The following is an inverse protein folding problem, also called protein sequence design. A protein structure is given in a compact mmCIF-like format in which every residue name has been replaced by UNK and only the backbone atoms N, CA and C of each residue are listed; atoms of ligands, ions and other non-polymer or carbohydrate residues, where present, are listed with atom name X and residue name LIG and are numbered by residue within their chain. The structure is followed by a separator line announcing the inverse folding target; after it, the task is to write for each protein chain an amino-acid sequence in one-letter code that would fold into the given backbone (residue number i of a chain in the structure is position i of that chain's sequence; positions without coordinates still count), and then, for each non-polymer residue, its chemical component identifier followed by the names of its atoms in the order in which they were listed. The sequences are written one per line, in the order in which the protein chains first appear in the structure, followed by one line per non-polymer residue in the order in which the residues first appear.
data_IF_218008263662
#
_entry.id   IF_218008263662
#
_cell.length_a   1.000
_cell.length_b   1.000
_cell.length_c   1.000
_cell.angle_alpha   90.00
_cell.angle_beta   90.00
_cell.angle_gamma   90.00
#
_symmetry.space_group_name_H-M   'P 1'
#
loop_
_entity.id
_entity.type
_entity.pdbx_description
1 polymer ?
#
# COMPACT_ATOMS: atom_id res chain seq x y z
N UNK A 1 28.74 9.31 -5.44
CA UNK A 1 27.68 8.55 -6.61
C UNK A 1 27.26 9.55 -7.68
N UNK A 2 26.77 8.85 -8.72
CA UNK A 2 27.04 10.38 -9.70
C UNK A 2 25.66 9.89 -9.42
N UNK A 3 24.58 11.23 -9.49
CA UNK A 3 23.06 11.40 -9.92
C UNK A 3 22.66 10.80 -10.86
N UNK A 4 21.80 9.86 -11.26
CA UNK A 4 21.39 9.14 -12.78
C UNK A 4 20.23 10.31 -13.05
N UNK A 5 20.46 11.25 -13.95
CA UNK A 5 19.93 11.89 -14.86
C UNK A 5 18.89 11.56 -15.67
N UNK A 6 17.63 11.27 -15.15
CA UNK A 6 16.56 10.42 -16.12
C UNK A 6 16.08 11.53 -17.36
N UNK A 7 15.89 10.85 -18.34
CA UNK A 7 15.72 11.76 -19.11
C UNK A 7 13.68 11.85 -19.29
N UNK A 8 12.97 12.14 -19.62
CA UNK A 8 11.42 12.29 -19.65
C UNK A 8 11.27 10.42 -20.09
N UNK A 9 11.51 10.08 -21.15
CA UNK A 9 11.28 9.01 -21.69
C UNK A 9 12.11 8.23 -20.91
N UNK A 10 12.87 7.82 -20.07
CA UNK A 10 13.13 7.34 -18.98
C UNK A 10 12.70 7.06 -18.13
N UNK A 11 11.83 8.19 -17.39
CA UNK A 11 10.94 8.68 -16.48
C UNK A 11 9.70 7.86 -16.89
N UNK A 12 9.29 7.93 -17.90
CA UNK A 12 7.70 7.11 -18.54
C UNK A 12 8.11 5.95 -18.58
N UNK A 13 9.43 5.31 -18.81
CA UNK A 13 9.51 3.85 -19.03
C UNK A 13 9.49 3.13 -17.44
N UNK A 14 10.21 4.02 -16.65
CA UNK A 14 9.97 3.66 -15.42
C UNK A 14 8.47 3.16 -14.68
N UNK A 15 7.95 4.62 -14.96
CA UNK A 15 6.37 4.17 -14.58
C UNK A 15 6.12 3.11 -15.22
N UNK A 16 6.13 2.91 -16.52
CA UNK A 16 5.26 1.88 -17.09
C UNK A 16 5.37 0.60 -16.36
N UNK A 17 7.08 0.58 -16.66
CA UNK A 17 7.73 -0.87 -15.73
C UNK A 17 7.33 -0.78 -13.93
N UNK A 18 6.69 0.26 -13.59
CA UNK A 18 6.29 -0.10 -12.40
C UNK A 18 5.21 -0.20 -12.03
N UNK A 19 3.90 0.46 -12.79
CA UNK A 19 2.83 0.02 -13.25
C UNK A 19 2.53 -1.31 -13.67
N UNK A 20 3.45 -1.78 -14.62
CA UNK A 20 3.47 -3.67 -15.11
C UNK A 20 3.76 -4.45 -14.09
N UNK A 21 4.83 -3.90 -13.35
CA UNK A 21 5.25 -4.91 -11.70
C UNK A 21 4.26 -5.11 -10.66
N UNK A 22 3.29 -3.80 -10.68
CA UNK A 22 2.01 -3.97 -9.17
C UNK A 22 0.86 -4.59 -10.13
N UNK A 23 0.48 -4.26 -11.40
CA UNK A 23 -0.72 -4.96 -11.75
C UNK A 23 -0.85 -5.88 -12.49
N UNK A 24 0.69 -6.08 -13.48
CA UNK A 24 0.11 -7.66 -14.52
C UNK A 24 0.97 -8.67 -13.81
N UNK A 25 2.02 -8.95 -13.04
CA UNK A 25 2.59 -9.23 -12.21
C UNK A 25 2.60 -9.49 -10.71
N UNK A 26 2.85 -10.97 -10.87
CA UNK A 26 3.11 -11.06 -9.10
C UNK A 26 4.27 -9.80 -8.62
N UNK A 27 4.36 -9.45 -7.69
CA UNK A 27 4.94 -9.06 -7.20
C UNK A 27 6.74 -8.95 -6.94
N UNK A 28 7.03 -10.67 -6.88
CA UNK A 28 7.82 -11.10 -7.38
C UNK A 28 8.71 -11.45 -5.72
N UNK A 29 9.91 -11.90 -5.98
CA UNK A 29 10.48 -12.24 -4.73
C UNK A 29 11.18 -10.71 -3.57
N UNK A 30 10.83 -10.59 -2.63
CA UNK A 30 10.54 -9.32 -1.45
C UNK A 30 12.16 -9.26 -1.33
N UNK A 31 12.37 -7.81 -1.39
CA UNK A 31 13.72 -7.32 -1.09
C UNK A 31 14.38 -8.25 0.86
N UNK A 32 13.11 -8.20 1.28
CA UNK A 32 13.18 -8.67 2.96
C UNK A 32 12.40 -9.87 3.44
N UNK A 33 12.87 -10.22 4.70
CA UNK A 33 12.44 -11.73 4.78
C UNK A 33 11.21 -11.59 5.05
N UNK A 34 9.95 -12.66 5.05
CA UNK A 34 8.79 -12.49 5.29
C UNK A 34 8.34 -12.49 6.73
N UNK A 35 7.83 -11.71 7.61
CA UNK A 35 8.10 -11.44 8.93
C UNK A 35 6.97 -12.93 9.44
N UNK A 36 6.61 -13.67 8.86
CA UNK A 36 5.60 -14.60 9.08
C UNK A 36 6.10 -15.93 8.80
N UNK A 37 7.62 -15.97 8.35
CA UNK A 37 8.63 -16.91 7.63
C UNK A 37 9.04 -18.23 8.59
N UNK A 38 8.80 -17.52 10.15
CA UNK A 38 9.13 -19.09 10.92
C UNK A 38 7.69 -19.14 11.87
N UNK A 39 6.64 -18.52 11.60
CA UNK A 39 5.79 -19.46 12.44
C UNK A 39 4.70 -20.45 11.96
N UNK A 40 4.37 -21.57 11.98
CA UNK A 40 3.62 -22.75 11.88
C UNK A 40 2.27 -22.28 11.21
N UNK A 41 2.06 -22.78 10.02
CA UNK A 41 0.63 -22.89 9.66
C UNK A 41 -0.27 -23.09 10.60
N UNK A 42 -1.62 -22.69 11.14
CA UNK A 42 -2.83 -23.03 11.34
C UNK A 42 -3.59 -23.54 11.35
N UNK A 43 -4.28 -25.03 11.70
CA UNK A 43 -5.12 -25.50 10.96
C UNK A 43 -6.49 -24.85 11.42
N UNK A 44 -6.96 -24.27 10.13
CA UNK A 44 -8.08 -22.69 10.03
C UNK A 44 -9.46 -23.68 9.59
N UNK A 45 -10.65 -23.61 9.93
CA UNK A 45 -11.59 -23.65 9.23
C UNK A 45 -11.77 -23.21 8.35
N UNK A 46 -12.60 -24.04 7.01
CA UNK A 46 -12.55 -22.89 5.90
C UNK A 46 -13.60 -21.62 5.94
N UNK A 47 -14.50 -22.07 7.13
CA UNK A 47 -14.93 -19.95 7.36
C UNK A 47 -13.97 -18.72 7.60
N UNK A 48 -12.71 -19.93 8.81
CA UNK A 48 -11.94 -19.18 8.91
C UNK A 48 -10.39 -18.42 8.12
N UNK A 49 -10.88 -19.30 7.29
CA UNK A 49 -9.84 -19.44 6.00
C UNK A 49 -10.10 -18.52 5.32
N UNK A 50 -11.46 -18.27 4.54
CA UNK A 50 -11.74 -17.77 3.65
C UNK A 50 -11.93 -16.31 3.95
N UNK A 51 -12.38 -15.99 5.68
CA UNK A 51 -12.41 -14.75 6.42
C UNK A 51 -11.12 -14.08 6.08
N UNK A 52 -10.08 -14.89 6.67
CA UNK A 52 -8.66 -14.66 6.44
C UNK A 52 -7.90 -13.99 5.23
N UNK A 53 -8.45 -14.78 4.38
CA UNK A 53 -7.78 -14.31 2.32
C UNK A 53 -8.89 -13.45 2.59
N UNK A 54 -9.97 -12.76 2.78
CA UNK A 54 -11.06 -12.11 2.42
C UNK A 54 -10.18 -10.77 2.98
N UNK A 55 -9.60 -10.47 4.35
CA UNK A 55 -8.83 -9.51 4.93
C UNK A 55 -7.44 -9.54 3.99
N UNK A 56 -6.91 -10.45 4.00
CA UNK A 56 -5.24 -10.32 3.47
C UNK A 56 -5.48 -9.56 1.84
N UNK A 57 -6.63 -9.76 1.08
CA UNK A 57 -6.93 -9.82 -0.24
C UNK A 57 -7.39 -7.71 0.01
N UNK A 58 -7.44 -7.18 0.98
CA UNK A 58 -7.93 -6.06 1.30
C UNK A 58 -6.34 -4.91 1.57
N UNK A 59 -5.34 -6.07 2.43
CA UNK A 59 -4.36 -5.43 2.65
C UNK A 59 -3.30 -5.46 1.01
N UNK A 60 -3.73 -6.83 0.14
CA UNK A 60 -2.86 -6.48 -1.28
C UNK A 60 -3.79 -5.53 -1.94
N UNK A 61 -5.04 -5.30 -1.98
CA UNK A 61 -5.67 -3.95 -2.37
C UNK A 61 -5.10 -2.68 -1.94
N UNK A 62 -4.88 -2.34 -0.75
CA UNK A 62 -4.21 -1.35 -0.16
C UNK A 62 -2.74 -1.09 -0.82
N UNK A 63 -1.99 -1.97 -0.83
CA UNK A 63 -0.59 -1.99 -1.16
C UNK A 63 -0.49 -1.53 -2.95
N UNK A 64 -1.35 -2.36 -3.61
CA UNK A 64 -1.53 -1.82 -4.63
C UNK A 64 -1.92 -0.56 -5.12
N UNK A 65 -2.66 0.50 -4.15
CA UNK A 65 -3.55 2.05 -4.27
C UNK A 65 -1.95 2.20 -3.82
N UNK A 66 -1.40 2.27 -2.10
CA UNK A 66 0.13 2.70 -2.12
C UNK A 66 1.09 2.78 -2.94
N UNK A 67 1.07 1.14 -3.96
CA UNK A 67 2.02 1.95 -5.19
C UNK A 67 1.88 2.78 -6.06
N UNK A 68 0.75 2.89 -6.25
CA UNK A 68 -0.14 3.84 -7.58
C UNK A 68 0.05 5.02 -6.83
N UNK A 69 -0.32 5.29 -5.64
CA UNK A 69 -0.44 6.83 -5.04
C UNK A 69 1.23 7.37 -4.93
N UNK A 70 1.77 6.68 -3.95
CA UNK A 70 3.70 6.98 -3.83
C UNK A 70 3.62 7.33 -5.51
N UNK A 71 3.91 6.94 -6.52
CA UNK A 71 4.35 6.73 -7.70
C UNK A 71 3.65 8.12 -8.52
N UNK A 72 2.62 8.26 -8.27
CA UNK A 72 1.64 9.43 -8.82
C UNK A 72 2.07 10.94 -8.16
N UNK A 73 2.44 10.89 -6.72
CA UNK A 73 3.53 11.44 -6.28
C UNK A 73 4.65 11.96 -6.59
N UNK A 74 5.31 11.08 -6.67
CA UNK A 74 7.04 10.93 -7.29
C UNK A 74 7.02 11.52 -8.23
N UNK A 75 6.31 11.35 -9.77
CA UNK A 75 6.11 11.46 -11.17
C UNK A 75 5.60 13.27 -10.92
N UNK A 76 4.94 13.73 -10.11
CA UNK A 76 4.94 15.66 -10.03
C UNK A 76 5.86 16.45 -8.92
N UNK A 77 6.12 15.68 -8.08
CA UNK A 77 7.03 16.12 -6.99
C UNK A 77 8.06 17.86 -7.25
N UNK A 78 8.23 18.50 -6.86
CA UNK A 78 9.02 19.62 -6.97
C UNK A 78 10.53 19.61 -6.07
N UNK A 79 10.03 19.20 -4.72
CA UNK A 79 11.28 18.76 -4.42
C UNK A 79 12.04 17.27 -4.54
N UNK A 80 13.12 17.33 -4.89
CA UNK A 80 13.82 15.94 -5.22
C UNK A 80 14.01 15.16 -3.59
N UNK A 81 13.90 15.40 -3.02
CA UNK A 81 14.19 14.91 -1.86
C UNK A 81 12.46 14.22 -1.40
N UNK A 82 11.61 14.74 -1.34
CA UNK A 82 10.09 14.30 -1.68
C UNK A 82 10.02 13.44 -2.73
N UNK A 83 10.12 13.98 -3.82
CA UNK A 83 10.35 12.59 -4.99
C UNK A 83 11.33 11.23 -4.60
N UNK A 84 12.66 11.45 -4.00
CA UNK A 84 13.12 10.17 -3.20
C UNK A 84 12.15 9.60 -2.23
N UNK A 85 11.91 10.05 -1.16
CA UNK A 85 11.16 9.44 -0.32
C UNK A 85 10.24 9.07 -0.63
N UNK A 86 9.01 9.52 -1.60
CA UNK A 86 8.08 8.86 -2.69
C UNK A 86 8.57 7.33 -2.97
N UNK A 87 9.74 7.47 -3.88
CA UNK A 87 10.40 6.62 -4.41
C UNK A 87 10.83 5.35 -3.22
N UNK A 88 11.02 5.67 -2.23
CA UNK A 88 11.61 4.50 -1.09
C UNK A 88 10.77 4.37 -0.39
N UNK A 89 9.57 4.66 -0.15
CA UNK A 89 8.18 4.28 0.39
C UNK A 89 7.56 3.14 -0.39
N UNK A 90 7.50 3.69 -1.90
CA UNK A 90 6.96 2.46 -2.77
C UNK A 90 7.92 1.31 -2.78
N UNK A 91 9.31 1.12 -3.26
CA UNK A 91 10.24 0.12 -3.30
C UNK A 91 9.76 -0.80 -1.70
N UNK A 92 9.53 -0.27 -0.38
CA UNK A 92 9.37 -0.68 0.90
C UNK A 92 8.10 -1.42 0.89
N UNK A 93 7.13 -0.86 0.35
CA UNK A 93 5.73 -1.14 -0.37
C UNK A 93 5.62 -2.45 -1.29
N UNK A 94 6.54 -2.77 -1.73
CA UNK A 94 6.87 -3.27 -2.83
C UNK A 94 7.18 -5.30 -1.67
N UNK A 95 7.31 -4.64 -0.76
CA UNK A 95 7.67 -6.22 0.06
C UNK A 95 6.31 -6.44 0.98
N UNK A 96 5.77 -5.76 1.04
CA UNK A 96 4.30 -5.60 1.60
C UNK A 96 3.29 -6.65 1.01
N UNK A 97 3.57 -5.46 -0.36
CA UNK A 97 2.36 -6.95 -1.61
C UNK A 97 2.69 -8.06 -1.78
N UNK A 98 4.05 -8.37 -1.49
CA UNK A 98 4.70 -9.46 -2.08
C UNK A 98 4.44 -10.46 -0.78
N UNK A 99 4.20 -10.39 0.43
CA UNK A 99 4.35 -11.15 1.68
C UNK A 99 2.85 -10.81 1.72
N UNK A 100 1.42 -10.06 1.48
CA UNK A 100 0.20 -10.42 1.00
C UNK A 100 -0.30 -11.00 0.07
N UNK A 101 0.84 -11.36 -1.26
CA UNK A 101 0.45 -12.43 -2.41
C UNK A 101 0.53 -13.81 -1.45
N UNK A 102 2.18 -13.73 -1.06
CA UNK A 102 2.70 -14.92 -0.52
C UNK A 102 1.37 -15.68 0.65
N UNK A 103 0.90 -14.96 1.37
CA UNK A 103 -0.52 -15.36 2.28
C UNK A 103 -1.78 -15.61 1.57
N UNK A 104 -2.14 -14.96 0.46
CA UNK A 104 -3.50 -15.35 -0.35
C UNK A 104 -2.96 -16.59 -1.35
N UNK A 105 -1.69 -17.04 -1.50
CA UNK A 105 -1.44 -18.46 -2.30
C UNK A 105 -1.97 -19.51 -1.10
N UNK A 106 -0.87 -19.14 -0.10
CA UNK A 106 -0.79 -20.51 1.45
C UNK A 106 -2.35 -20.18 1.92
N UNK A 107 -3.15 -19.38 1.38
CA UNK A 107 -4.59 -19.38 2.09
C UNK A 107 -6.18 -20.50 0.60
N UNK A 108 -5.10 -20.27 -0.18
CA UNK A 108 -5.53 -20.84 -1.17
C UNK A 108 -6.25 -20.23 -2.20
N UNK A 109 -6.20 -18.75 -2.48
CA UNK A 109 -6.77 -17.24 -2.67
C UNK A 109 -6.55 -16.81 -3.69
N UNK A 110 -7.13 -16.04 -3.98
CA UNK A 110 -6.58 -15.09 -5.43
C UNK A 110 -6.58 -13.41 -4.83
N UNK A 111 -5.69 -12.79 -5.51
CA UNK A 111 -5.48 -10.96 -5.36
C UNK A 111 -7.17 -10.63 -5.62
N UNK A 112 -7.14 -9.07 -5.94
CA UNK A 112 -8.36 -8.35 -5.91
C UNK A 112 -8.60 -8.34 -7.18
N UNK A 113 -9.59 -8.89 -8.35
CA UNK A 113 -9.80 -8.62 -9.75
C UNK A 113 -9.29 -7.26 -9.96
N UNK A 114 -9.50 -6.20 -9.29
CA UNK A 114 -9.87 -4.87 -9.16
C UNK A 114 -8.63 -3.76 -9.84
N UNK A 115 -7.33 -4.45 -8.96
CA UNK A 115 -5.92 -4.45 -8.72
C UNK A 115 -5.50 -3.10 -10.10
N UNK A 116 -6.15 -3.16 -11.06
CA UNK A 116 -5.87 -1.68 -12.07
C UNK A 116 -6.68 -1.12 -12.44
N UNK A 117 -7.84 -0.94 -11.27
CA UNK A 117 -8.91 0.26 -10.69
C UNK A 117 -8.00 0.81 -9.85
N UNK A 118 -7.25 -0.49 -8.69
CA UNK A 118 -6.70 0.39 -7.60
C UNK A 118 -5.90 1.11 -7.55
N UNK A 119 -5.05 0.96 -8.51
CA UNK A 119 -3.26 1.43 -9.05
C UNK A 119 -3.81 2.79 -10.13
N UNK A 120 -4.59 2.58 -10.84
CA UNK A 120 -4.83 3.48 -11.51
C UNK A 120 -5.38 4.98 -10.96
N UNK A 121 -6.36 4.23 -10.10
CA UNK A 121 -6.98 5.53 -9.16
C UNK A 121 -6.18 6.59 -8.25
N UNK A 122 -5.35 5.43 -7.21
CA UNK A 122 -4.48 6.06 -6.24
C UNK A 122 -3.67 6.89 -7.10
N UNK A 123 -2.90 6.25 -8.18
CA UNK A 123 -1.77 6.95 -9.33
C UNK A 123 -2.71 8.54 -9.64
N UNK A 124 -3.22 8.34 -10.29
CA UNK A 124 -4.28 9.77 -10.27
C UNK A 124 -4.56 10.83 -8.69
N UNK A 125 -4.88 10.21 -7.97
CA UNK A 125 -4.92 11.18 -6.92
C UNK A 125 -3.49 11.64 -6.83
N UNK A 126 -2.67 10.63 -6.14
CA UNK A 126 -1.27 10.97 -5.81
C UNK A 126 -0.77 12.34 -6.73
N UNK A 127 -0.94 11.98 -8.53
CA UNK A 127 -0.40 13.60 -9.32
C UNK A 127 -0.84 14.32 -8.86
N UNK A 128 -2.78 14.72 -8.77
CA UNK A 128 -3.67 15.53 -8.59
C UNK A 128 -3.31 16.50 -7.36
N UNK A 129 -2.96 15.56 -6.44
CA UNK A 129 -2.05 16.42 -4.83
C UNK A 129 -0.94 16.75 -4.59
N UNK A 130 -0.45 15.97 -5.88
CA UNK A 130 1.40 16.31 -5.69
C UNK A 130 1.56 17.46 -6.90
N UNK A 131 0.17 18.11 -7.81
CA UNK A 131 0.83 19.14 -8.49
C UNK A 131 0.03 20.31 -7.64
N UNK A 132 -0.90 20.11 -6.67
CA UNK A 132 -1.07 20.81 -5.64
C UNK A 132 0.26 21.66 -5.01
N UNK A 133 1.26 20.49 -5.06
CA UNK A 133 2.26 20.98 -3.95
C UNK A 133 2.81 20.48 -3.02
N UNK A 134 4.14 20.05 -2.69
CA UNK A 134 4.78 19.06 -2.00
C UNK A 134 4.23 18.78 -0.24
N UNK A 135 3.56 19.85 0.11
CA UNK A 135 3.21 20.06 1.48
C UNK A 135 1.54 19.57 1.62
N UNK A 136 1.46 19.15 0.34
CA UNK A 136 -0.21 19.19 0.47
C UNK A 136 -0.29 17.26 0.10
N UNK A 137 0.94 17.15 -0.98
CA UNK A 137 0.98 15.57 -0.87
C UNK A 137 1.79 14.98 0.04
N UNK A 138 2.03 15.42 0.85
CA UNK A 138 2.57 14.88 2.52
C UNK A 138 1.68 14.81 3.52
N UNK A 139 0.61 15.91 3.14
CA UNK A 139 -0.31 16.13 3.98
C UNK A 139 -1.61 14.74 3.71
N UNK A 140 -1.70 14.28 2.26
CA UNK A 140 -2.02 13.26 1.93
C UNK A 140 -1.72 12.34 2.41
N UNK A 141 -0.53 11.78 2.24
CA UNK A 141 -0.08 10.60 2.63
C UNK A 141 0.01 10.52 4.37
N UNK A 142 0.19 11.43 4.89
CA UNK A 142 0.13 11.49 6.26
C UNK A 142 -1.11 11.05 6.96
N UNK A 143 -2.12 11.24 6.17
CA UNK A 143 -3.77 10.81 6.30
C UNK A 143 -4.18 9.66 5.96
N UNK A 144 -3.41 9.61 4.61
CA UNK A 144 -3.43 8.15 4.07
C UNK A 144 -3.00 7.33 5.56
N UNK A 145 -1.91 7.17 5.45
CA UNK A 145 -1.26 6.17 6.45
C UNK A 145 -1.65 5.72 8.10
N UNK A 146 -2.86 7.21 8.06
CA UNK A 146 -3.75 7.31 9.55
C UNK A 146 -4.69 6.56 9.39
N UNK A 147 -5.44 6.63 8.06
CA UNK A 147 -6.62 5.62 7.48
C UNK A 147 -5.97 4.08 7.36
N UNK A 148 -4.50 4.13 6.97
CA UNK A 148 -4.47 2.64 6.86
C UNK A 148 -4.41 2.08 8.17
N UNK A 149 -3.38 2.60 8.91
CA UNK A 149 -3.02 2.20 10.59
C UNK A 149 -4.27 1.86 11.35
N UNK A 150 -5.68 2.52 11.23
CA UNK A 150 -6.44 2.12 11.53
C UNK A 150 -7.01 1.17 11.08
N UNK A 151 -7.19 0.64 10.18
CA UNK A 151 -7.42 0.18 9.50
C UNK A 151 -7.10 -1.38 9.66
N UNK A 152 -5.57 -1.48 9.73
CA UNK A 152 -5.01 -2.37 9.93
C UNK A 152 -5.30 -3.03 11.37
N UNK A 153 -5.06 -2.12 12.10
CA UNK A 153 -5.53 -2.56 13.64
C UNK A 153 -7.40 -3.24 13.75
N UNK A 154 -8.21 -2.76 12.55
CA UNK A 154 -9.51 -3.39 12.76
C UNK A 154 -9.13 -4.75 12.08
N UNK A 155 -8.18 -4.77 11.30
CA UNK A 155 -7.82 -6.31 10.85
C UNK A 155 -7.45 -7.09 11.77
N UNK A 156 -6.20 -6.57 12.81
CA UNK A 156 -5.93 -7.59 13.58
C UNK A 156 -7.28 -7.81 14.67
N UNK A 157 -7.77 -7.10 14.96
CA UNK A 157 -9.13 -7.35 15.89
C UNK A 157 -10.08 -8.57 14.82
N UNK A 158 -10.03 -9.15 13.57
CA UNK A 158 -10.61 -9.65 12.67
C UNK A 158 -10.51 -10.97 12.45
N UNK A 159 -8.65 -10.99 12.70
CA UNK A 159 -7.81 -11.90 12.14
C UNK A 159 -8.55 -13.58 13.44
N UNK A 160 -8.68 -14.28 12.49
CA UNK A 160 -8.45 -15.77 13.50
C UNK A 160 -7.12 -15.45 14.67
N UNK A 161 -7.57 -15.72 15.82
CA UNK A 161 -6.57 -15.52 16.82
C UNK A 161 -5.49 -16.65 16.52
N UNK A 162 -5.82 -18.17 16.07
CA UNK A 162 -4.85 -18.99 15.46
C UNK A 162 -4.19 -18.53 14.45
N UNK A 163 -4.45 -17.36 13.38
CA UNK A 163 -3.57 -17.21 11.93
C UNK A 163 -2.27 -16.00 12.46
N UNK A 164 -1.40 -16.68 13.61
CA UNK A 164 -0.55 -16.04 13.97
C UNK A 164 0.55 -15.59 12.15
N UNK A 165 0.75 -16.14 11.00
CA UNK A 165 0.90 -15.59 9.92
C UNK A 165 0.64 -14.71 9.16
N UNK A 166 -1.04 -14.50 9.10
CA UNK A 166 -1.65 -13.40 8.83
C UNK A 166 -1.43 -11.88 9.86
N UNK A 167 -1.32 -12.30 10.98
CA UNK A 167 -1.42 -11.64 11.74
C UNK A 167 0.05 -10.90 11.92
N UNK A 168 1.32 -11.54 12.03
CA UNK A 168 2.10 -11.07 12.15
C UNK A 168 2.79 -10.02 10.35
N UNK A 169 2.25 -10.26 9.53
CA UNK A 169 2.41 -9.74 8.49
C UNK A 169 1.28 -8.26 8.23
N UNK A 170 0.53 -8.44 9.10
CA UNK A 170 -0.60 -7.19 9.30
C UNK A 170 0.18 -6.04 10.52
N UNK A 171 0.67 -6.89 11.08
CA UNK A 171 1.60 -5.89 12.29
C UNK A 171 2.67 -5.50 12.33
N UNK A 172 3.50 -6.22 11.12
CA UNK A 172 4.90 -5.46 10.31
C UNK A 172 4.45 -4.25 9.31
N UNK A 173 3.37 -4.70 8.71
CA UNK A 173 2.87 -3.67 7.86
C UNK A 173 2.64 -2.33 8.65
N UNK A 174 1.36 -2.66 9.69
CA UNK A 174 1.18 -1.52 10.30
C UNK A 174 1.91 -0.78 11.36
N UNK A 175 3.25 -1.46 11.23
CA UNK A 175 4.56 -0.54 11.99
C UNK A 175 5.08 0.26 11.27
N UNK A 176 5.30 0.06 10.03
CA UNK A 176 6.03 0.42 8.93
C UNK A 176 4.96 2.08 8.53
N UNK A 177 3.93 1.36 8.23
CA UNK A 177 2.89 1.92 7.72
C UNK A 177 2.72 3.82 9.16
N UNK A 178 2.67 3.19 10.04
CA UNK A 178 2.55 4.57 11.33
C UNK A 178 4.33 5.28 10.78
N UNK A 179 5.25 4.34 10.53
CA UNK A 179 6.48 5.45 10.31
C UNK A 179 6.45 6.18 8.97
N UNK A 180 5.49 5.79 7.87
CA UNK A 180 5.78 6.73 6.97
C UNK A 180 4.60 7.72 7.01
N UNK A 181 3.77 7.76 7.64
CA UNK A 181 2.97 8.90 8.55
C UNK A 181 3.68 9.63 9.24
N UNK A 182 4.26 9.29 9.60
CA UNK A 182 5.51 10.15 10.72
C UNK A 182 6.81 10.92 9.94
N UNK A 183 6.96 10.25 9.05
CA UNK A 183 8.13 10.77 8.42
C UNK A 183 7.56 12.13 7.45
N UNK A 184 6.26 11.83 6.89
CA UNK A 184 5.62 12.34 5.97
C UNK A 184 5.49 14.01 7.09
N UNK A 185 4.80 13.84 8.18
CA UNK A 185 4.64 15.07 9.13
C UNK A 185 5.72 15.89 9.42
N UNK A 186 6.69 14.80 9.67
CA UNK A 186 8.26 15.32 9.93
C UNK A 186 8.72 16.14 8.31
N UNK A 187 8.62 15.88 7.17
CA UNK A 187 8.83 16.72 6.25
C UNK A 187 8.03 17.96 5.93
N UNK A 188 6.89 18.16 6.66
CA UNK A 188 6.11 19.09 6.49
C UNK A 188 5.08 19.35 5.79
N UNK A 189 4.05 17.93 5.89
CA UNK A 189 2.86 17.82 5.56
C UNK A 189 1.91 18.68 6.57
N UNK A 190 1.27 19.56 5.16
CA UNK A 190 -0.06 20.26 5.87
C UNK A 190 -1.47 19.47 6.13
N UNK A 191 -2.10 19.80 7.13
CA UNK A 191 -3.52 19.29 7.67
C UNK A 191 -4.53 19.32 6.55
N UNK A 192 -4.73 17.90 6.05
CA UNK A 192 -5.79 18.38 5.13
C UNK A 192 -7.48 18.31 5.78
N UNK A 193 -8.11 19.20 5.13
CA UNK A 193 -9.07 19.71 5.29
C UNK A 193 -10.41 18.85 5.68
N UNK A 194 -10.81 18.94 6.42
CA UNK A 194 -12.19 17.52 7.25
C UNK A 194 -13.26 17.44 6.05
N UNK A 195 -13.54 17.78 5.31
CA UNK A 195 -14.15 17.13 4.10
C UNK A 195 -13.14 16.50 3.14
N UNK A 196 -12.16 16.70 2.89
CA UNK A 196 -11.39 16.12 2.06
C UNK A 196 -10.79 14.92 3.09
N UNK A 197 -11.03 14.24 4.30
CA UNK A 197 -10.55 13.21 5.16
C UNK A 197 -11.83 12.66 5.00
N UNK A 198 -12.68 13.11 5.12
CA UNK A 198 -14.53 11.89 5.00
C UNK A 198 -14.17 11.40 3.91
N UNK A 199 -13.94 12.03 2.76
CA UNK A 199 -13.95 11.67 1.29
C UNK A 199 -13.19 10.14 1.10
N UNK A 200 -12.08 10.73 1.77
CA UNK A 200 -11.03 9.61 1.84
C UNK A 200 -11.41 8.13 2.63
N UNK A 201 -12.14 8.71 3.58
CA UNK A 201 -12.74 7.38 4.52
C UNK A 201 -13.57 6.78 3.64
N UNK A 202 -14.28 7.39 3.16
CA UNK A 202 -15.44 6.67 2.29
C UNK A 202 -15.10 6.03 0.93
N UNK A 203 -13.77 6.25 0.46
CA UNK A 203 -13.31 5.93 -0.72
C UNK A 203 -12.34 4.33 -0.01
N UNK A 204 -11.45 4.41 0.77
CA UNK A 204 -11.42 3.44 1.47
C UNK A 204 -12.45 2.52 2.27
N UNK A 205 -13.36 2.96 2.60
CA UNK A 205 -14.90 1.45 2.61
C UNK A 205 -14.88 0.94 1.62
N UNK A 206 -14.91 1.81 0.09
CA UNK A 206 -15.23 1.05 -0.63
C UNK A 206 -14.49 0.25 -1.49
N UNK A 207 -13.21 0.92 -1.31
CA UNK A 207 -12.09 -0.41 -1.84
C UNK A 207 -12.15 -1.49 -1.19
N UNK A 208 -12.07 -1.43 0.44
CA UNK A 208 -11.86 -2.37 1.67
C UNK A 208 -13.51 -3.13 1.20
N UNK A 209 -14.29 -2.98 1.47
CA UNK A 209 -15.80 -3.57 1.35
C UNK A 209 -15.93 -4.68 -0.04
N UNK A 210 -15.23 -3.86 -1.23
CA UNK A 210 -15.29 -4.39 -2.42
C UNK A 210 -13.94 -5.55 -2.58
N UNK A 211 -12.56 -5.51 -2.47
CA UNK A 211 -11.62 -6.30 -2.26
C UNK A 211 -12.17 -7.08 -1.49
N UNK A 212 -12.93 -7.31 -0.57
CA UNK A 212 -12.87 -8.15 0.36
C UNK A 212 -13.78 -9.99 -0.06
N UNK A 213 -14.44 -9.19 -0.96
CA UNK A 213 -15.26 -9.78 -2.19
C UNK A 213 -14.86 -10.43 -3.33
N UNK A 214 -14.08 -9.35 -4.22
CA UNK A 214 -13.24 -10.06 -5.50
C UNK A 214 -12.34 -9.40 -5.63
#
# INVERSE_FOLDING_TARGET
MHERNLTPLDRLLAGANNALRTIAAPAGRPARANPAADIAEAELTDRQRAHAAGLMRVNHAGEVAAQGLYQGHAAVARDPSIEQQMQRAADEEFDHLAWCEQRLSELGENRSLLTPVWYSGAFLIGAASGVLGDKWSLGFIAETEKQVCDHLDSHLDRLPDEDGRSRAIVEQMRNEEQEHGENAREAGAADLPEPVRQLMKLTARVMTSTAYRV
#
